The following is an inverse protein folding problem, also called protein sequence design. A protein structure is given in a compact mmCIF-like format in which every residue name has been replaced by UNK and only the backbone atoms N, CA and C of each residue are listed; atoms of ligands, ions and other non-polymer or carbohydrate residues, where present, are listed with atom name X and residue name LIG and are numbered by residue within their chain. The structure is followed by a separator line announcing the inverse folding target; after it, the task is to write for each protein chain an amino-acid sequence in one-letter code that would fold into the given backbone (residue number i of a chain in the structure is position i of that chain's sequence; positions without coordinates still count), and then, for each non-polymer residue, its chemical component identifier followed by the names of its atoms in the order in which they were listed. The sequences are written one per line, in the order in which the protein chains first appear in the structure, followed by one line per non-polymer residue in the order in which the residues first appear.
data_IF_192237891175
#
_entry.id   IF_192237891175
#
_cell.length_a   1.000
_cell.length_b   1.000
_cell.length_c   1.000
_cell.angle_alpha   90.00
_cell.angle_beta   90.00
_cell.angle_gamma   90.00
#
_symmetry.space_group_name_H-M   'P 1'
#
loop_
_entity.id
_entity.type
_entity.pdbx_description
1 polymer ?
#
# COMPACT_ATOMS: atom_id res chain seq x y z
N UNK A 1 -14.61 -39.29 -107.99
CA UNK A 1 -13.12 -40.51 -108.65
C UNK A 1 -11.94 -39.77 -108.96
N UNK A 2 -10.71 -40.27 -109.56
CA UNK A 2 -10.01 -39.61 -109.89
C UNK A 2 -9.52 -39.83 -111.36
N UNK A 3 -9.30 -38.33 -112.07
CA UNK A 3 -9.14 -38.22 -113.25
C UNK A 3 -8.47 -39.45 -113.86
N UNK A 4 -9.04 -40.43 -115.34
CA UNK A 4 -7.88 -41.28 -116.11
C UNK A 4 -6.88 -40.35 -115.89
N UNK A 5 -7.36 -39.27 -116.84
CA UNK A 5 -6.07 -38.62 -116.75
C UNK A 5 -4.36 -37.99 -116.01
N UNK A 6 -5.27 -38.32 -114.94
CA UNK A 6 -4.04 -37.67 -113.51
C UNK A 6 -3.89 -38.96 -113.22
N UNK A 7 -4.35 -40.24 -113.29
CA UNK A 7 -3.60 -41.61 -113.09
C UNK A 7 -2.43 -42.08 -114.12
N UNK A 8 -3.14 -41.44 -115.16
CA UNK A 8 -1.66 -41.47 -116.21
C UNK A 8 -0.69 -40.97 -115.94
N UNK A 9 -0.49 -39.47 -115.75
CA UNK A 9 0.28 -38.69 -115.46
C UNK A 9 1.21 -38.97 -114.13
N UNK A 10 0.60 -39.87 -113.38
CA UNK A 10 1.09 -40.15 -111.99
C UNK A 10 2.38 -40.52 -111.99
N UNK A 11 2.69 -41.43 -112.68
CA UNK A 11 4.22 -42.51 -113.34
C UNK A 11 5.15 -40.98 -113.58
N UNK A 12 4.96 -39.74 -113.91
CA UNK A 12 5.76 -38.66 -114.17
C UNK A 12 6.18 -37.76 -113.43
N UNK A 13 5.39 -37.83 -112.49
CA UNK A 13 5.72 -36.74 -111.60
C UNK A 13 6.75 -36.65 -110.49
N UNK A 14 7.94 -38.22 -110.81
CA UNK A 14 9.27 -38.37 -109.63
C UNK A 14 10.50 -37.72 -110.85
N UNK A 15 10.23 -37.26 -111.49
CA UNK A 15 11.73 -35.92 -111.85
C UNK A 15 11.63 -35.00 -110.57
N UNK A 16 12.86 -34.50 -110.66
CA UNK A 16 13.32 -34.30 -109.17
C UNK A 16 12.80 -32.79 -109.17
N UNK A 17 11.63 -32.82 -108.20
CA UNK A 17 11.20 -31.57 -107.63
C UNK A 17 10.81 -32.00 -106.30
N UNK A 18 11.47 -30.17 -105.26
CA UNK A 18 11.60 -30.47 -103.93
C UNK A 18 9.93 -30.75 -103.31
N UNK A 19 8.25 -30.97 -103.89
CA UNK A 19 7.30 -30.67 -103.79
C UNK A 19 6.58 -32.46 -103.55
N UNK A 20 5.86 -32.52 -102.64
CA UNK A 20 5.15 -33.70 -102.60
C UNK A 20 3.72 -33.33 -104.14
N UNK A 21 3.83 -34.66 -103.97
CA UNK A 21 1.97 -34.71 -105.39
C UNK A 21 1.41 -34.18 -105.33
N UNK A 22 0.28 -33.48 -106.24
CA UNK A 22 -0.61 -32.80 -105.76
C UNK A 22 -1.91 -33.84 -105.69
N UNK A 23 -2.56 -33.56 -104.68
CA UNK A 23 -3.63 -34.44 -104.47
C UNK A 23 -5.02 -34.36 -105.27
N UNK A 24 -5.50 -35.95 -105.82
CA UNK A 24 -6.67 -35.95 -106.65
C UNK A 24 -7.94 -35.03 -106.46
N UNK A 25 -8.15 -34.69 -105.31
CA UNK A 25 -8.67 -33.97 -104.61
C UNK A 25 -9.08 -32.62 -104.68
N UNK A 26 -7.87 -32.16 -104.64
CA UNK A 26 -8.02 -30.38 -105.07
C UNK A 26 -8.17 -29.83 -106.08
N UNK A 27 -9.67 -28.72 -105.75
CA UNK A 27 -10.06 -28.28 -106.51
C UNK A 27 -9.50 -27.35 -107.68
N UNK A 28 -8.01 -26.90 -107.91
CA UNK A 28 -7.47 -26.57 -108.33
C UNK A 28 -6.48 -27.00 -109.73
N UNK A 29 -6.33 -28.31 -109.08
CA UNK A 29 -5.99 -29.32 -109.90
C UNK A 29 -6.84 -29.82 -110.66
N UNK A 30 -8.07 -30.39 -110.49
CA UNK A 30 -8.98 -31.11 -111.31
C UNK A 30 -9.35 -30.05 -112.58
N UNK A 31 -9.44 -28.83 -111.61
CA UNK A 31 -9.79 -27.38 -113.02
C UNK A 31 -8.46 -27.05 -113.70
N UNK A 32 -7.74 -27.50 -113.75
CA UNK A 32 -6.46 -27.29 -114.42
C UNK A 32 -6.32 -28.44 -115.54
N UNK A 33 -6.41 -29.46 -114.72
CA UNK A 33 -6.47 -31.08 -115.60
C UNK A 33 -8.15 -31.03 -116.66
N UNK A 34 -8.65 -30.54 -116.57
CA UNK A 34 -10.33 -30.04 -117.34
C UNK A 34 -9.55 -29.43 -118.19
N UNK A 35 -8.68 -28.53 -118.05
CA UNK A 35 -8.19 -27.34 -118.77
C UNK A 35 -7.69 -27.99 -119.93
N UNK A 36 -6.41 -28.64 -119.59
CA UNK A 36 -5.44 -29.61 -120.50
C UNK A 36 -6.29 -30.26 -121.36
N UNK A 37 -7.34 -31.22 -121.12
CA UNK A 37 -8.09 -32.04 -122.48
C UNK A 37 -8.92 -30.95 -123.66
N UNK A 38 -8.60 -29.68 -123.11
CA UNK A 38 -9.78 -28.76 -124.15
C UNK A 38 -9.06 -27.93 -124.68
N UNK A 39 -7.63 -28.10 -124.76
CA UNK A 39 -6.26 -27.75 -125.67
C UNK A 39 -5.90 -28.78 -126.72
N UNK A 40 -5.52 -28.03 -128.35
CA UNK A 40 -5.08 -28.62 -129.15
C UNK A 40 -3.60 -29.20 -128.90
N UNK A 41 -2.99 -29.91 -129.96
CA UNK A 41 -1.60 -31.08 -129.52
C UNK A 41 -0.65 -30.12 -129.59
N UNK A 42 -0.69 -29.37 -130.55
CA UNK A 42 0.39 -28.58 -131.36
C UNK A 42 0.65 -27.25 -130.23
N UNK A 43 -0.22 -26.82 -129.50
CA UNK A 43 -0.39 -26.03 -128.01
C UNK A 43 0.04 -26.45 -127.03
N UNK A 44 -0.24 -27.55 -126.79
CA UNK A 44 0.56 -28.45 -125.19
C UNK A 44 1.80 -28.57 -124.94
N UNK A 45 2.40 -29.06 -126.47
CA UNK A 45 3.76 -29.01 -126.35
C UNK A 45 4.47 -27.57 -126.80
N UNK A 46 4.50 -26.48 -127.04
CA UNK A 46 4.39 -25.62 -127.53
C UNK A 46 4.53 -24.57 -126.49
N UNK A 47 3.13 -24.09 -126.67
CA UNK A 47 2.87 -22.58 -125.86
C UNK A 47 2.25 -22.89 -124.22
N UNK A 48 1.92 -24.16 -123.65
CA UNK A 48 1.31 -24.67 -122.60
C UNK A 48 3.04 -24.82 -121.63
N UNK A 49 3.69 -25.74 -121.67
CA UNK A 49 5.43 -25.14 -120.87
C UNK A 49 5.33 -23.76 -120.40
N UNK A 50 5.59 -22.92 -121.86
CA UNK A 50 6.42 -21.79 -121.94
C UNK A 50 5.10 -20.83 -120.48
N UNK A 51 3.63 -20.56 -121.15
CA UNK A 51 2.69 -20.09 -120.12
C UNK A 51 2.89 -20.76 -118.67
N UNK A 52 3.26 -21.49 -118.38
CA UNK A 52 3.41 -22.28 -117.34
C UNK A 52 4.84 -22.03 -116.53
N UNK A 53 5.69 -21.84 -117.34
CA UNK A 53 7.05 -21.44 -116.54
C UNK A 53 6.82 -19.66 -116.02
N UNK A 54 5.75 -19.10 -117.40
CA UNK A 54 5.87 -17.79 -117.18
C UNK A 54 4.96 -17.29 -115.77
N UNK A 55 3.95 -18.20 -115.99
CA UNK A 55 3.09 -18.26 -115.20
C UNK A 55 3.49 -18.58 -113.10
N UNK A 56 4.23 -19.47 -113.56
CA UNK A 56 5.19 -19.38 -111.96
C UNK A 56 6.12 -18.87 -111.68
N UNK A 57 6.93 -18.07 -113.05
CA UNK A 57 7.66 -16.86 -112.88
C UNK A 57 7.00 -15.70 -112.59
N UNK A 58 5.77 -15.36 -112.81
CA UNK A 58 5.02 -14.30 -112.21
C UNK A 58 4.52 -14.41 -111.09
N UNK A 59 4.60 -15.95 -110.43
CA UNK A 59 3.57 -16.28 -109.32
C UNK A 59 4.55 -15.80 -108.29
N UNK A 60 5.75 -16.38 -108.39
CA UNK A 60 6.72 -16.45 -107.50
C UNK A 60 7.26 -15.28 -107.29
N UNK A 61 7.65 -14.05 -108.29
CA UNK A 61 7.78 -12.66 -108.14
C UNK A 61 6.78 -12.04 -107.55
N UNK A 62 5.36 -12.18 -107.54
CA UNK A 62 4.21 -11.81 -107.08
C UNK A 62 4.08 -12.18 -105.63
N UNK A 63 4.60 -13.05 -104.97
CA UNK A 63 4.75 -13.82 -103.81
C UNK A 63 6.40 -13.51 -103.13
N UNK A 64 6.85 -13.26 -103.81
CA UNK A 64 8.20 -12.26 -103.39
C UNK A 64 8.20 -11.34 -103.27
N UNK A 65 7.26 -10.44 -104.00
CA UNK A 65 7.05 -9.00 -104.30
C UNK A 65 6.23 -8.85 -102.67
N UNK A 66 5.08 -10.04 -102.53
CA UNK A 66 4.20 -9.83 -101.41
C UNK A 66 4.80 -10.29 -99.72
N UNK A 67 5.62 -11.27 -99.84
CA UNK A 67 6.85 -11.69 -99.35
C UNK A 67 7.68 -10.17 -98.72
N UNK A 68 8.37 -9.73 -99.65
CA UNK A 68 9.01 -8.24 -99.42
C UNK A 68 8.36 -7.31 -98.96
N UNK A 69 6.95 -6.93 -99.50
CA UNK A 69 6.27 -5.89 -99.05
C UNK A 69 5.60 -6.17 -97.66
N UNK A 70 5.28 -7.13 -97.02
CA UNK A 70 4.24 -8.12 -96.44
C UNK A 70 5.04 -8.50 -95.30
N UNK A 71 6.39 -9.42 -95.21
CA UNK A 71 6.88 -10.63 -94.43
C UNK A 71 6.84 -9.82 -92.94
N UNK A 72 7.01 -8.59 -92.98
CA UNK A 72 6.83 -8.07 -91.38
C UNK A 72 5.24 -8.19 -90.79
N UNK A 73 4.22 -8.13 -91.41
CA UNK A 73 3.05 -8.33 -90.76
C UNK A 73 2.50 -9.70 -90.87
N UNK A 74 3.40 -10.49 -91.66
CA UNK A 74 3.37 -12.01 -91.63
C UNK A 74 3.51 -12.57 -90.52
N UNK A 75 4.35 -12.10 -90.07
CA UNK A 75 5.59 -12.80 -89.17
C UNK A 75 5.21 -11.86 -88.03
N UNK A 76 4.45 -10.88 -87.94
CA UNK A 76 3.78 -10.30 -86.37
C UNK A 76 2.64 -10.91 -86.52
N UNK A 77 1.69 -11.31 -87.56
CA UNK A 77 0.25 -12.28 -87.27
C UNK A 77 0.37 -13.66 -86.92
N UNK A 78 1.82 -14.06 -87.42
CA UNK A 78 2.34 -15.66 -86.87
C UNK A 78 2.46 -15.72 -85.36
N UNK A 79 3.57 -14.10 -84.98
CA UNK A 79 3.64 -13.87 -83.56
C UNK A 79 2.93 -13.31 -82.61
N UNK A 80 1.79 -13.13 -83.33
CA UNK A 80 0.30 -12.88 -82.47
C UNK A 80 -0.15 -14.02 -82.24
N UNK A 81 -0.11 -14.50 -82.99
CA UNK A 81 -1.40 -16.08 -83.03
C UNK A 81 -0.49 -17.31 -82.18
N UNK A 82 0.78 -17.03 -82.40
CA UNK A 82 1.71 -18.04 -81.62
C UNK A 82 1.75 -17.53 -79.78
N UNK A 83 1.96 -16.21 -79.43
CA UNK A 83 1.40 -15.34 -78.22
C UNK A 83 0.20 -15.80 -77.74
N UNK A 84 -1.08 -15.51 -78.71
CA UNK A 84 -2.33 -16.13 -78.46
C UNK A 84 -2.27 -17.24 -77.79
N UNK A 85 -1.93 -18.32 -78.50
CA UNK A 85 -1.93 -19.38 -78.01
C UNK A 85 -1.33 -20.05 -76.37
N UNK A 86 -0.32 -19.01 -76.35
CA UNK A 86 0.14 -19.34 -74.80
C UNK A 86 -0.52 -18.44 -73.75
N UNK A 87 -0.36 -17.12 -74.10
CA UNK A 87 -1.55 -16.09 -73.05
C UNK A 87 -3.21 -16.74 -72.91
N UNK A 88 -3.82 -17.00 -74.06
CA UNK A 88 -4.81 -17.57 -73.41
C UNK A 88 -5.19 -18.95 -72.65
N UNK A 89 -4.35 -19.52 -72.26
CA UNK A 89 -4.22 -20.75 -71.50
C UNK A 89 -3.69 -20.02 -70.14
N UNK A 90 -2.60 -19.13 -70.25
CA UNK A 90 -2.45 -18.47 -68.71
C UNK A 90 -3.87 -17.71 -68.14
N UNK A 91 -4.37 -16.92 -68.96
CA UNK A 91 -5.43 -16.13 -68.43
C UNK A 91 -6.69 -16.48 -67.95
N UNK A 92 -6.74 -18.73 -68.66
CA UNK A 92 -7.86 -19.08 -68.11
C UNK A 92 -7.19 -19.69 -66.72
N UNK A 93 -5.86 -19.98 -66.68
CA UNK A 93 -5.66 -20.03 -65.25
C UNK A 93 -5.63 -19.13 -64.32
N UNK A 94 -5.07 -17.68 -64.93
CA UNK A 94 -5.51 -16.64 -63.76
C UNK A 94 -6.88 -16.02 -63.55
N UNK A 95 -7.54 -16.45 -64.56
CA UNK A 95 -9.45 -16.46 -64.01
C UNK A 95 -9.63 -17.28 -63.28
N UNK A 96 -9.26 -18.82 -63.06
CA UNK A 96 -9.74 -19.64 -62.16
C UNK A 96 -9.33 -19.33 -61.19
N UNK A 97 -7.91 -19.08 -60.89
CA UNK A 97 -7.14 -19.10 -59.47
C UNK A 97 -8.21 -17.82 -59.22
N UNK A 98 -8.34 -16.15 -59.40
CA UNK A 98 -9.01 -15.51 -58.93
C UNK A 98 -10.27 -15.95 -58.96
N UNK A 99 -11.23 -16.52 -59.59
CA UNK A 99 -12.52 -17.23 -59.08
C UNK A 99 -12.72 -18.16 -57.86
N UNK A 100 -11.22 -18.71 -57.78
CA UNK A 100 -11.24 -19.80 -56.17
C UNK A 100 -10.84 -18.84 -54.95
N UNK A 101 -9.95 -17.79 -55.30
CA UNK A 101 -9.90 -16.88 -54.27
C UNK A 101 -10.97 -15.94 -53.75
N UNK A 102 -11.81 -15.40 -54.87
CA UNK A 102 -12.86 -14.49 -54.35
C UNK A 102 -13.08 -14.85 -53.23
N UNK A 103 -14.25 -16.20 -53.37
CA UNK A 103 -15.02 -16.64 -52.53
C UNK A 103 -14.19 -16.52 -50.89
N UNK A 104 -13.15 -16.99 -50.60
CA UNK A 104 -12.24 -17.04 -49.87
C UNK A 104 -12.14 -15.90 -48.89
N UNK A 105 -11.60 -14.65 -49.99
CA UNK A 105 -11.29 -13.31 -49.43
C UNK A 105 -12.94 -12.98 -48.66
N UNK A 106 -14.11 -13.34 -49.07
CA UNK A 106 -15.08 -12.79 -48.99
C UNK A 106 -15.64 -13.36 -47.33
N UNK A 107 -15.54 -14.69 -47.93
CA UNK A 107 -15.48 -15.48 -46.31
C UNK A 107 -14.40 -14.85 -45.52
N UNK A 108 -13.39 -14.48 -45.57
CA UNK A 108 -12.13 -13.82 -44.31
C UNK A 108 -12.99 -12.24 -43.89
N UNK A 109 -13.09 -12.28 -45.28
CA UNK A 109 -13.84 -10.40 -44.96
C UNK A 109 -15.21 -10.56 -44.34
N UNK A 110 -15.94 -11.46 -44.26
CA UNK A 110 -17.38 -11.47 -43.64
C UNK A 110 -16.99 -12.02 -42.48
N UNK A 111 -16.24 -12.88 -42.01
CA UNK A 111 -15.66 -13.34 -40.42
C UNK A 111 -15.28 -12.68 -40.05
N UNK A 112 -13.85 -11.45 -40.66
CA UNK A 112 -13.40 -10.04 -40.27
C UNK A 112 -14.47 -9.29 -39.48
N UNK A 113 -15.86 -9.11 -40.58
CA UNK A 113 -16.76 -8.38 -39.82
C UNK A 113 -17.48 -8.49 -38.75
N UNK A 114 -18.18 -9.65 -38.75
CA UNK A 114 -18.46 -10.39 -37.74
C UNK A 114 -17.83 -10.43 -36.49
N UNK A 115 -16.53 -10.30 -36.41
CA UNK A 115 -15.27 -10.59 -35.35
C UNK A 115 -15.12 -9.31 -34.72
N UNK A 116 -15.39 -8.49 -35.47
CA UNK A 116 -14.31 -7.17 -35.03
C UNK A 116 -15.83 -5.73 -35.15
N UNK A 117 -16.98 -6.35 -35.32
CA UNK A 117 -18.20 -5.46 -35.54
C UNK A 117 -18.20 -4.42 -33.92
N UNK A 118 -18.54 -3.30 -34.45
CA UNK A 118 -18.71 -2.08 -33.33
C UNK A 118 -19.59 -2.43 -32.40
N UNK A 119 -21.23 -3.35 -33.14
CA UNK A 119 -21.83 -3.36 -32.51
C UNK A 119 -22.07 -4.18 -31.34
N UNK A 120 -21.75 -3.01 -30.25
CA UNK A 120 -22.20 -3.68 -29.00
C UNK A 120 -23.02 -4.74 -28.12
N UNK A 121 -23.36 -6.02 -28.67
CA UNK A 121 -23.30 -7.11 -27.92
C UNK A 121 -22.78 -8.75 -28.33
N UNK A 122 -21.97 -8.83 -29.34
CA UNK A 122 -20.91 -9.57 -29.17
C UNK A 122 -19.45 -9.04 -29.38
N UNK A 123 -19.06 -8.41 -28.45
CA UNK A 123 -17.78 -8.19 -28.47
C UNK A 123 -16.88 -9.15 -28.09
N UNK A 124 -16.19 -9.68 -29.10
CA UNK A 124 -15.20 -10.68 -29.22
C UNK A 124 -14.28 -10.96 -28.40
N UNK A 125 -13.78 -11.93 -27.19
CA UNK A 125 -13.26 -11.78 -26.05
C UNK A 125 -12.26 -11.08 -26.45
N UNK A 126 -11.29 -11.00 -27.36
CA UNK A 126 -9.61 -10.44 -27.89
C UNK A 126 -10.38 -8.52 -28.20
N UNK A 127 -11.35 -8.10 -28.38
CA UNK A 127 -11.50 -7.10 -28.70
C UNK A 127 -12.05 -6.18 -27.26
N UNK A 128 -12.42 -6.62 -26.44
CA UNK A 128 -12.25 -6.88 -24.91
C UNK A 128 -11.16 -6.62 -24.35
N UNK A 129 -10.63 -8.28 -24.18
CA UNK A 129 -9.25 -7.91 -24.08
C UNK A 129 -8.20 -6.93 -24.19
N UNK A 130 -8.22 -6.40 -25.61
CA UNK A 130 -7.79 -5.11 -26.55
C UNK A 130 -7.82 -3.68 -25.94
N UNK A 131 -9.15 -3.67 -25.41
CA UNK A 131 -9.76 -2.06 -25.10
C UNK A 131 -9.25 -2.41 -23.58
N UNK A 132 -9.54 -3.11 -22.49
CA UNK A 132 -9.15 -3.44 -21.16
C UNK A 132 -7.85 -2.91 -21.46
N UNK A 133 -6.95 -3.89 -21.99
CA UNK A 133 -5.21 -3.44 -22.01
C UNK A 133 -4.51 -2.11 -22.48
N UNK A 134 -5.35 -1.41 -23.39
CA UNK A 134 -5.52 -0.20 -23.36
C UNK A 134 -6.00 0.37 -22.43
N UNK A 135 -6.60 0.82 -21.91
CA UNK A 135 -7.39 1.62 -20.71
C UNK A 135 -6.55 1.36 -19.34
N UNK A 136 -5.62 -0.03 -19.45
CA UNK A 136 -4.85 -0.54 -18.28
C UNK A 136 -3.58 0.76 -18.96
N UNK A 137 -2.86 0.43 -20.29
CA UNK A 137 -1.87 1.17 -20.32
C UNK A 137 -1.85 2.60 -20.30
N UNK A 138 -3.25 3.15 -20.37
CA UNK A 138 -3.46 4.68 -20.49
C UNK A 138 -3.64 4.83 -18.85
N UNK A 139 -3.68 4.37 -17.90
CA UNK A 139 -3.73 4.33 -16.13
C UNK A 139 -3.16 3.27 -15.72
N UNK A 140 -1.87 3.09 -16.18
CA UNK A 140 -0.75 2.62 -15.81
C UNK A 140 -0.38 3.19 -14.80
N UNK A 141 0.35 4.46 -15.32
CA UNK A 141 1.05 5.66 -14.33
C UNK A 141 0.17 5.62 -12.66
N UNK A 142 -1.44 6.28 -13.08
CA UNK A 142 -1.85 6.65 -11.99
C UNK A 142 -2.48 5.11 -11.04
N UNK A 143 -2.21 4.11 -11.59
CA UNK A 143 -2.33 2.67 -10.92
C UNK A 143 -1.17 2.69 -10.05
N UNK A 144 0.18 2.91 -10.50
CA UNK A 144 1.49 2.32 -10.17
C UNK A 144 1.68 3.74 -9.05
N UNK A 145 0.86 5.01 -9.21
CA UNK A 145 1.10 5.73 -7.87
C UNK A 145 0.26 5.82 -6.59
N UNK A 146 -0.84 4.51 -7.02
CA UNK A 146 -1.51 4.31 -6.08
C UNK A 146 -1.10 3.05 -5.48
N UNK A 147 -0.61 2.04 -5.89
CA UNK A 147 0.34 0.85 -5.37
C UNK A 147 1.43 1.63 -4.83
N UNK A 148 1.90 2.56 -4.88
CA UNK A 148 2.93 3.35 -3.82
C UNK A 148 2.46 3.84 -2.82
N UNK A 149 1.02 4.36 -2.65
CA UNK A 149 0.81 5.03 -1.50
C UNK A 149 1.60 4.36 -0.19
N UNK A 150 0.94 2.98 -0.13
CA UNK A 150 1.58 2.34 1.60
C UNK A 150 3.02 2.11 1.33
N UNK A 151 3.92 2.40 0.87
CA UNK A 151 5.51 1.85 0.57
C UNK A 151 5.92 3.45 1.45
N UNK A 152 5.04 4.46 0.38
CA UNK A 152 5.17 5.90 0.81
C UNK A 152 4.89 6.29 2.08
N UNK A 153 3.77 5.63 2.81
CA UNK A 153 3.27 5.99 3.80
C UNK A 153 4.43 5.47 4.84
N UNK A 154 5.09 4.03 5.05
CA UNK A 154 5.32 2.93 5.54
C UNK A 154 6.94 3.60 5.97
N UNK A 155 7.72 4.40 4.48
CA UNK A 155 8.83 5.32 4.57
C UNK A 155 8.68 6.50 5.35
N UNK A 156 7.49 7.20 5.55
CA UNK A 156 7.08 8.37 5.83
C UNK A 156 7.35 8.20 7.44
N UNK A 157 6.75 6.95 8.17
CA UNK A 157 7.00 6.42 9.38
C UNK A 157 8.46 6.25 9.45
N UNK A 158 8.86 5.46 8.71
CA UNK A 158 10.13 4.65 9.34
C UNK A 158 11.21 5.95 9.52
N UNK A 159 11.67 7.15 8.59
CA UNK A 159 12.12 8.42 8.65
C UNK A 159 11.68 9.00 9.98
N UNK A 160 10.31 9.17 10.40
CA UNK A 160 10.20 9.72 11.47
C UNK A 160 10.96 9.11 12.85
N UNK A 161 11.06 7.61 13.13
CA UNK A 161 11.36 6.88 13.81
C UNK A 161 12.94 7.47 14.41
N UNK A 162 13.34 7.43 13.12
CA UNK A 162 15.04 7.47 13.14
C UNK A 162 15.47 8.50 13.57
N UNK A 163 14.56 9.71 12.73
CA UNK A 163 14.75 11.58 13.55
C UNK A 163 14.92 11.23 15.21
N UNK A 164 14.58 10.48 15.78
CA UNK A 164 14.02 11.00 17.28
C UNK A 164 15.49 10.69 18.06
N UNK A 165 16.30 9.69 17.14
CA UNK A 165 17.72 9.45 18.07
C UNK A 165 18.38 10.50 17.84
N UNK A 166 18.95 11.66 16.73
CA UNK A 166 19.49 12.39 16.07
C UNK A 166 18.78 14.05 15.80
N UNK A 167 19.45 14.34 16.96
CA UNK A 167 19.19 16.29 17.20
C UNK A 167 17.56 16.37 17.26
N UNK A 168 17.12 16.96 18.52
CA UNK A 168 16.00 17.18 19.45
C UNK A 168 15.62 18.66 19.03
N UNK A 169 16.39 19.28 17.53
CA UNK A 169 15.91 20.51 17.04
C UNK A 169 15.52 20.64 15.65
N UNK A 170 15.16 19.85 14.77
CA UNK A 170 14.52 20.36 13.74
C UNK A 170 12.83 19.76 13.44
N UNK A 171 12.35 20.85 13.49
CA UNK A 171 10.67 20.26 13.09
C UNK A 171 10.29 19.28 11.99
N UNK A 172 11.24 18.79 11.62
CA UNK A 172 11.50 17.94 9.98
C UNK A 172 10.49 16.59 10.56
N UNK A 173 11.06 16.12 11.86
CA UNK A 173 10.74 14.90 12.17
C UNK A 173 8.87 14.68 12.34
N UNK A 174 8.72 15.61 12.79
CA UNK A 174 7.24 15.86 13.00
C UNK A 174 6.41 16.38 11.90
N UNK A 175 6.70 16.39 10.62
CA UNK A 175 5.88 16.95 9.35
C UNK A 175 5.61 15.52 8.71
N UNK A 176 6.94 14.50 9.08
CA UNK A 176 6.60 13.15 8.22
C UNK A 176 5.15 12.21 8.91
N UNK A 177 5.53 12.62 10.04
CA UNK A 177 4.01 11.92 10.76
C UNK A 177 2.45 13.11 10.23
N UNK A 178 2.43 13.81 9.78
CA UNK A 178 1.72 14.77 9.36
C UNK A 178 1.24 14.18 7.71
N UNK A 179 2.28 14.59 7.09
CA UNK A 179 2.21 13.68 6.06
C UNK A 179 1.79 12.50 5.86
N UNK A 180 2.06 11.44 6.38
CA UNK A 180 1.81 9.91 6.55
C UNK A 180 0.08 9.72 6.69
N UNK A 181 -0.33 10.87 7.92
CA UNK A 181 -1.76 10.90 8.12
C UNK A 181 -2.91 11.57 7.11
N UNK A 182 -1.97 12.49 6.23
CA UNK A 182 -2.88 12.96 5.12
C UNK A 182 -3.15 11.67 3.84
N UNK A 183 -1.86 11.17 3.68
CA UNK A 183 -1.72 9.53 2.85
C UNK A 183 -2.70 8.76 3.45
N UNK A 184 -2.72 8.33 4.64
CA UNK A 184 -3.79 7.63 5.18
C UNK A 184 -5.08 7.89 4.99
N UNK A 185 -5.46 9.37 5.19
CA UNK A 185 -6.72 9.90 5.10
C UNK A 185 -7.53 9.87 3.22
N UNK A 186 -6.14 10.25 2.57
CA UNK A 186 -6.57 9.64 1.13
C UNK A 186 -6.62 8.55 0.78
N UNK A 187 -6.37 7.79 1.22
CA UNK A 187 -6.18 5.63 1.32
C UNK A 187 -7.78 5.50 1.68
N UNK A 188 -8.32 6.21 2.75
CA UNK A 188 -9.54 5.85 3.25
C UNK A 188 -10.57 6.53 2.27
N UNK A 189 -10.27 7.51 1.61
CA UNK A 189 -11.14 8.25 1.49
C UNK A 189 -11.09 7.58 -0.12
N UNK A 190 -10.29 6.62 -1.04
CA UNK A 190 -9.90 6.28 -1.65
C UNK A 190 -11.20 4.64 -1.78
N UNK A 191 -10.93 4.06 -0.56
CA UNK A 191 -11.55 2.64 -0.25
C UNK A 191 -13.25 3.19 0.03
N UNK A 192 -13.19 4.21 0.14
CA UNK A 192 -14.67 5.17 0.53
C UNK A 192 -15.61 5.40 -1.13
N UNK A 193 -14.51 5.44 -1.61
CA UNK A 193 -15.24 6.12 -3.48
C UNK A 193 -15.00 4.67 -4.49
N UNK A 194 -14.12 3.64 -3.97
CA UNK A 194 -13.94 2.60 -4.97
C UNK A 194 -13.97 0.67 -3.54
N UNK A 195 -15.39 0.44 -3.09
CA UNK A 195 -15.24 -0.30 -2.51
C UNK A 195 -15.60 -1.51 -3.08
N UNK A 196 -16.13 -1.87 -4.41
CA UNK A 196 -15.92 -2.90 -4.95
C UNK A 196 -14.08 -3.60 -5.48
N UNK A 197 -13.03 -2.48 -5.71
CA UNK A 197 -12.09 -2.51 -5.85
C UNK A 197 -11.17 -3.71 -5.42
N UNK A 198 -10.76 -4.59 -5.16
CA UNK A 198 -10.07 -5.55 -4.30
C UNK A 198 -8.42 -5.05 -4.30
N UNK A 199 -8.10 -4.15 -5.44
CA UNK A 199 -6.35 -3.60 -5.34
C UNK A 199 -6.42 -2.83 -4.14
N UNK A 200 -8.13 -1.40 -4.51
CA UNK A 200 -8.03 -0.46 -3.35
C UNK A 200 -8.36 -0.94 -1.73
N UNK A 201 -9.18 -2.35 -2.06
CA UNK A 201 -9.21 -3.09 -0.85
C UNK A 201 -7.80 -3.65 -0.11
N UNK A 202 -6.85 -4.04 -1.33
CA UNK A 202 -5.31 -4.28 -0.65
C UNK A 202 -4.54 -3.19 -0.06
N UNK A 203 -4.67 -1.91 -0.98
CA UNK A 203 -3.62 -0.82 -0.55
C UNK A 203 -4.40 -0.32 0.71
N UNK A 204 -5.51 -0.46 1.34
CA UNK A 204 -6.23 0.06 2.44
C UNK A 204 -5.97 -0.92 3.99
N UNK A 205 -5.74 -2.09 3.68
CA UNK A 205 -5.11 -3.21 4.07
C UNK A 205 -4.01 -2.96 4.76
N UNK A 206 -3.08 -2.79 3.84
CA UNK A 206 -1.66 -2.57 3.63
C UNK A 206 -1.36 -1.21 4.68
N UNK A 207 -2.17 0.21 4.17
CA UNK A 207 -1.83 0.92 5.24
C UNK A 207 -2.46 1.05 6.40
N UNK A 208 -3.54 0.32 6.79
CA UNK A 208 -3.76 -0.28 7.97
C UNK A 208 -2.83 -0.94 8.70
N UNK A 209 -2.12 -1.98 8.25
CA UNK A 209 -0.67 -2.26 8.93
C UNK A 209 0.63 -1.33 9.17
N UNK A 210 1.03 -0.28 8.78
CA UNK A 210 1.62 0.55 8.22
C UNK A 210 1.40 1.40 9.51
N UNK A 211 -0.10 1.81 9.84
CA UNK A 211 -0.32 2.45 10.79
C UNK A 211 -0.51 2.09 12.39
N UNK A 212 -0.82 0.89 11.95
CA UNK A 212 -0.52 -0.14 13.65
C UNK A 212 1.05 0.31 14.03
N UNK A 213 1.87 0.07 13.00
CA UNK A 213 2.74 0.75 13.51
C UNK A 213 3.69 1.24 13.74
N UNK A 214 2.99 2.64 12.83
CA UNK A 214 2.98 3.91 13.72
C UNK A 214 2.42 4.25 15.24
N UNK A 215 1.36 3.55 15.57
CA UNK A 215 0.78 3.72 16.49
C UNK A 215 1.80 2.61 17.33
N UNK A 216 2.38 2.04 17.09
CA UNK A 216 3.82 0.90 18.22
C UNK A 216 5.10 1.90 18.36
N UNK A 217 4.84 2.75 17.14
CA UNK A 217 6.25 3.18 17.53
C UNK A 217 5.61 4.46 18.25
N UNK A 218 4.57 5.42 18.28
CA UNK A 218 4.26 6.52 19.03
C UNK A 218 3.65 6.02 20.65
N UNK A 219 3.07 4.93 20.81
CA UNK A 219 3.87 4.32 22.47
C UNK A 219 4.98 4.03 22.74
N UNK A 220 5.71 3.66 21.80
CA UNK A 220 7.55 3.62 22.06
C UNK A 220 7.85 5.18 22.64
N UNK A 221 7.71 5.72 21.84
CA UNK A 221 7.83 7.00 22.04
C UNK A 221 7.72 7.81 23.32
N UNK A 222 5.82 7.68 23.45
CA UNK A 222 5.35 7.94 25.33
C UNK A 222 6.28 6.94 25.84
N UNK A 223 6.78 5.81 26.01
CA UNK A 223 7.44 5.48 27.15
C UNK A 223 8.95 5.93 27.17
N UNK A 224 9.34 6.60 26.25
CA UNK A 224 10.97 7.33 26.49
C UNK A 224 11.19 8.20 27.84
N UNK A 225 12.43 8.23 28.26
CA UNK A 225 12.83 8.73 29.47
C UNK A 225 12.73 10.26 29.36
N UNK A 226 12.89 10.46 28.27
CA UNK A 226 13.24 11.99 28.08
C UNK A 226 12.18 12.90 27.39
N UNK A 227 11.05 12.56 28.03
CA UNK A 227 9.74 13.51 27.01
C UNK A 227 9.69 14.67 27.58
N UNK A 228 9.80 15.62 26.32
CA UNK A 228 8.88 17.26 26.80
C UNK A 228 7.76 17.27 26.38
N UNK A 229 7.24 18.55 27.34
CA UNK A 229 5.50 18.75 27.42
C UNK A 229 5.47 18.73 25.58
N UNK A 230 5.83 19.34 24.97
CA UNK A 230 5.43 20.03 23.76
C UNK A 230 5.74 19.13 22.87
N UNK A 231 6.54 17.70 22.85
CA UNK A 231 6.62 16.21 22.29
C UNK A 231 5.24 15.54 22.86
N UNK A 232 5.33 15.50 24.29
CA UNK A 232 3.98 14.77 24.40
C UNK A 232 2.58 15.14 23.50
N UNK A 233 2.72 16.34 23.59
CA UNK A 233 1.21 16.98 23.49
C UNK A 233 1.23 16.69 21.57
N UNK A 234 2.15 16.72 20.67
CA UNK A 234 1.70 16.20 19.62
C UNK A 234 1.78 14.64 19.54
N UNK A 235 2.62 13.39 20.23
CA UNK A 235 2.27 12.44 19.82
C UNK A 235 0.94 12.08 20.30
N UNK A 236 0.28 12.47 21.48
CA UNK A 236 -0.96 12.43 21.89
C UNK A 236 -2.02 12.92 20.53
N UNK A 237 -1.67 14.19 19.92
CA UNK A 237 -1.95 15.13 19.35
C UNK A 237 -2.45 14.01 17.72
N UNK A 238 -1.63 13.07 17.17
CA UNK A 238 -1.22 12.39 16.16
C UNK A 238 -1.97 11.18 16.81
N UNK A 239 -1.78 10.00 17.53
CA UNK A 239 -2.66 9.16 18.28
C UNK A 239 -4.02 9.68 18.18
N UNK A 240 -4.59 10.89 18.66
CA UNK A 240 -6.26 11.04 18.35
C UNK A 240 -6.40 11.12 16.55
N UNK A 241 -5.65 11.33 16.30
CA UNK A 241 -5.95 11.47 14.69
C UNK A 241 -5.80 10.15 13.91
N UNK A 242 -4.70 9.16 14.23
CA UNK A 242 -4.87 7.80 14.14
C UNK A 242 -5.56 6.53 14.31
N UNK A 243 -5.91 6.64 15.79
CA UNK A 243 -6.97 5.99 16.92
C UNK A 243 -8.23 6.81 17.00
N UNK A 244 -8.89 7.07 16.73
CA UNK A 244 -10.32 7.99 17.34
C UNK A 244 -10.76 7.23 18.08
N UNK A 245 -11.12 5.99 18.01
CA UNK A 245 -11.94 4.80 18.94
C UNK A 245 -11.51 4.34 20.16
N UNK A 246 -9.88 5.33 20.65
CA UNK A 246 -9.59 5.18 21.70
C UNK A 246 -9.57 6.58 22.64
N UNK A 247 -10.19 7.68 21.77
CA UNK A 247 -10.83 8.93 22.47
C UNK A 247 -11.91 8.53 23.02
N UNK A 248 -12.78 7.90 22.39
CA UNK A 248 -14.03 7.55 22.90
C UNK A 248 -14.15 6.33 23.84
N UNK A 249 -14.88 6.76 25.18
CA UNK A 249 -14.52 5.77 26.31
C UNK A 249 -15.75 4.72 25.25
N UNK A 250 -15.30 3.77 25.19
CA UNK A 250 -15.71 1.98 24.95
C UNK A 250 -17.01 2.32 26.07
N UNK A 251 -18.41 2.80 25.66
CA UNK A 251 -19.77 2.12 25.82
C UNK A 251 -19.33 0.64 24.83
N UNK A 252 -19.05 -0.48 25.50
CA UNK A 252 -19.43 -1.23 24.59
C UNK A 252 -21.11 -1.28 23.89
N UNK A 253 -20.88 -1.67 22.58
CA UNK A 253 -21.98 -2.50 21.66
C UNK A 253 -22.08 -3.89 21.59
N UNK A 254 -22.36 -4.32 23.05
CA UNK A 254 -22.87 -5.50 23.10
C UNK A 254 -24.14 -5.42 22.70
N UNK A 255 -24.48 -6.24 21.81
CA UNK A 255 -25.87 -6.61 21.45
C UNK A 255 -27.06 -5.44 20.59
N UNK A 256 -26.88 -6.06 19.23
CA UNK A 256 -27.98 -5.60 18.37
C UNK A 256 -28.50 -4.46 17.65
N UNK A 257 -28.12 -4.93 15.95
CA UNK A 257 -28.57 -4.39 15.23
C UNK A 257 -29.73 -3.45 15.34
N UNK A 258 -29.80 -1.70 14.92
CA UNK A 258 -30.45 -1.55 14.30
C UNK A 258 -30.25 -0.15 14.20
N UNK A 259 -29.85 0.07 12.89
CA UNK A 259 -30.09 1.31 11.80
C UNK A 259 -31.00 2.25 12.07
N UNK A 260 -30.59 3.49 13.25
CA UNK A 260 -31.40 4.70 13.12
C UNK A 260 -30.16 5.81 12.94
N UNK A 261 -30.12 6.29 12.40
CA UNK A 261 -29.07 7.88 12.31
C UNK A 261 -30.13 8.82 13.20
N UNK A 262 -29.61 9.11 14.50
CA UNK A 262 -29.57 9.95 15.11
C UNK A 262 -28.17 10.97 15.59
N UNK A 263 -28.11 12.45 15.21
CA UNK A 263 -27.76 13.29 15.56
C UNK A 263 -27.49 13.22 17.12
N UNK A 264 -25.92 12.39 17.85
CA UNK A 264 -25.43 13.03 18.96
C UNK A 264 -25.07 14.48 19.07
N UNK A 265 -25.49 15.71 19.25
CA UNK A 265 -25.34 16.72 19.70
C UNK A 265 -24.22 16.40 21.35
N UNK A 266 -23.39 16.92 21.08
CA UNK A 266 -22.53 16.61 22.65
C UNK A 266 -23.03 16.72 23.63
N UNK A 267 -22.90 15.53 24.42
CA UNK A 267 -22.75 15.43 25.67
C UNK A 267 -20.67 15.53 26.05
N UNK A 268 -20.39 16.58 27.06
CA UNK A 268 -19.31 16.38 27.84
C UNK A 268 -18.53 15.42 28.23
N UNK A 269 -18.60 14.18 27.54
CA UNK A 269 -17.80 12.74 28.27
C UNK A 269 -16.80 13.30 28.31
N UNK A 270 -15.92 13.14 29.15
CA UNK A 270 -14.78 13.27 29.47
C UNK A 270 -13.60 12.88 28.06
N UNK A 271 -13.43 14.44 27.94
CA UNK A 271 -11.99 14.45 27.11
C UNK A 271 -10.80 13.51 27.44
N UNK A 272 -10.92 12.95 28.36
CA UNK A 272 -9.63 11.39 29.16
C UNK A 272 -9.79 10.31 28.30
N UNK A 273 -11.00 10.17 27.83
CA UNK A 273 -10.40 8.52 26.98
C UNK A 273 -10.10 7.37 27.37
N UNK A 274 -9.62 6.40 26.22
CA UNK A 274 -8.66 5.45 26.92
C UNK A 274 -7.44 5.77 26.20
N UNK A 275 -7.30 6.98 25.85
CA UNK A 275 -5.61 7.78 25.53
C UNK A 275 -4.94 8.70 27.03
N UNK A 276 -5.65 9.15 27.97
CA UNK A 276 -5.51 9.18 29.28
C UNK A 276 -5.12 8.50 30.11
N UNK A 277 -5.60 7.42 29.52
CA UNK A 277 -5.08 5.62 30.70
C UNK A 277 -4.05 5.15 30.10
N UNK A 278 -3.62 5.09 28.64
CA UNK A 278 -2.58 4.75 28.12
C UNK A 278 -1.41 5.50 28.14
N UNK A 279 -1.97 7.05 28.32
CA UNK A 279 -0.65 7.78 28.44
C UNK A 279 -0.38 7.72 30.14
N UNK A 280 -0.97 7.46 30.99
CA UNK A 280 -0.46 7.19 32.17
C UNK A 280 0.16 5.56 32.79
N UNK A 281 -0.45 4.77 31.70
CA UNK A 281 0.48 3.68 31.94
C UNK A 281 1.86 3.07 30.71
N UNK A 282 1.75 4.26 30.17
CA UNK A 282 3.12 4.34 29.16
C UNK A 282 3.97 5.03 30.20
N UNK A 283 3.60 5.99 31.15
CA UNK A 283 4.71 6.84 31.80
C UNK A 283 4.82 5.89 33.01
N UNK A 284 4.23 5.16 33.78
CA UNK A 284 4.17 4.30 34.67
C UNK A 284 5.25 2.93 34.24
N UNK A 285 5.20 2.35 33.70
CA UNK A 285 5.84 1.42 32.71
C UNK A 285 7.82 2.39 32.63
N UNK A 286 7.61 3.51 32.39
CA UNK A 286 8.48 4.34 32.26
C UNK A 286 9.25 4.02 33.47
N UNK A 287 8.51 4.68 34.36
CA UNK A 287 8.53 4.75 35.85
C UNK A 287 9.24 3.41 36.46
N UNK A 288 9.15 2.15 36.35
CA UNK A 288 9.21 1.18 36.19
C UNK A 288 10.54 0.99 36.13
N UNK A 289 10.47 1.16 35.17
CA UNK A 289 11.98 1.40 34.56
C UNK A 289 13.30 1.73 35.07
N UNK A 290 12.90 3.09 35.51
CA UNK A 290 13.49 3.61 36.41
C UNK A 290 14.02 3.70 37.15
N UNK A 291 13.09 2.48 38.34
CA UNK A 291 12.97 1.99 39.33
C UNK A 291 13.82 0.85 38.78
N UNK A 292 13.58 0.33 37.88
CA UNK A 292 14.52 -1.06 38.13
C UNK A 292 16.10 -1.08 37.74
N UNK A 293 16.18 -0.01 37.44
CA UNK A 293 17.93 0.58 37.26
C UNK A 293 18.04 1.01 38.49
N UNK A 294 17.30 1.07 39.32
CA UNK A 294 18.08 0.78 41.26
C UNK A 294 18.35 -0.79 41.46
N UNK A 295 17.73 -1.96 41.14
CA UNK A 295 18.13 -2.93 41.22
C UNK A 295 19.45 -3.69 41.76
N UNK A 296 20.96 -2.79 41.02
CA UNK A 296 22.15 -3.04 42.04
C UNK A 296 21.85 -2.51 43.46
N UNK A 297 21.33 -1.39 43.64
CA UNK A 297 21.02 -1.02 44.87
C UNK A 297 20.07 -1.72 45.73
N UNK A 298 18.72 -2.00 44.81
CA UNK A 298 18.26 -3.05 45.92
C UNK A 298 18.58 -4.52 46.45
N UNK A 299 19.57 -5.22 45.40
CA UNK A 299 20.10 -6.41 45.48
C UNK A 299 21.21 -5.82 46.94
N UNK A 300 21.89 -4.71 47.03
CA UNK A 300 22.92 -4.84 48.26
C UNK A 300 21.35 -4.49 49.35
N UNK A 301 20.45 -3.95 49.62
CA UNK A 301 19.25 -3.64 50.35
C UNK A 301 18.95 -4.91 50.70
N UNK A 302 18.32 -5.82 49.39
CA UNK A 302 18.03 -7.36 50.48
C UNK A 302 18.90 -8.16 50.97
N UNK A 303 20.58 -8.18 50.64
CA UNK A 303 21.55 -8.90 51.25
C UNK A 303 21.55 -8.17 52.65
N UNK A 304 21.14 -6.74 53.34
CA UNK A 304 21.44 -6.09 54.70
C UNK A 304 19.91 -6.98 54.90
N UNK A 305 18.92 -7.27 54.39
CA UNK A 305 17.68 -7.60 54.72
C UNK A 305 17.53 -8.85 55.38
N UNK A 306 18.34 -9.96 54.38
CA UNK A 306 18.45 -11.12 54.74
C UNK A 306 19.62 -11.22 55.67
N UNK A 307 20.73 -10.46 55.97
CA UNK A 307 21.57 -10.56 56.95
C UNK A 307 20.86 -10.34 58.12
N UNK A 308 20.27 -9.43 58.65
CA UNK A 308 19.31 -9.19 59.84
C UNK A 308 18.35 -10.22 60.20
N UNK A 309 17.57 -10.46 59.11
CA UNK A 309 16.39 -12.07 59.45
C UNK A 309 17.28 -13.43 59.31
N UNK A 310 18.13 -13.75 58.98
CA UNK A 310 19.50 -14.97 58.86
C UNK A 310 20.58 -14.82 60.32
N UNK A 311 20.56 -13.38 61.47
CA UNK A 311 21.22 -13.08 62.05
C UNK A 311 20.50 -13.32 63.82
N UNK A 312 19.64 -13.70 63.42
CA UNK A 312 18.85 -14.36 64.36
C UNK A 312 19.41 -15.49 65.47
N UNK A 313 20.33 -16.26 65.13
CA UNK A 313 21.47 -17.19 65.68
C UNK A 313 22.70 -16.67 65.81
N UNK A 314 23.35 -15.81 65.76
CA UNK A 314 24.82 -15.17 66.01
C UNK A 314 24.92 -14.85 67.40
N UNK A 315 25.95 -14.76 68.16
CA UNK A 315 26.31 -14.57 69.18
C UNK A 315 26.11 -12.96 69.77
N UNK A 316 26.00 -12.87 70.95
CA UNK A 316 25.58 -11.26 71.72
C UNK A 316 26.77 -10.38 71.33
N UNK A 317 27.98 -10.58 70.77
CA UNK A 317 29.10 -9.79 70.38
C UNK A 317 29.26 -9.30 68.90
N UNK A 318 28.43 -10.09 68.16
CA UNK A 318 28.62 -10.28 66.69
C UNK A 318 27.41 -9.10 66.42
N UNK A 319 26.25 -9.17 67.37
CA UNK A 319 25.31 -8.49 67.07
C UNK A 319 25.24 -7.40 67.23
N UNK A 320 26.32 -6.43 68.65
CA UNK A 320 26.66 -5.19 68.64
C UNK A 320 27.47 -4.50 67.38
N UNK A 321 28.38 -5.19 66.94
CA UNK A 321 29.19 -4.83 65.78
C UNK A 321 28.22 -4.84 64.02
N UNK A 322 27.71 -5.91 64.38
CA UNK A 322 26.36 -5.66 63.46
C UNK A 322 25.50 -4.43 63.74
N UNK A 323 24.97 -4.34 64.78
CA UNK A 323 24.54 -3.14 64.94
C UNK A 323 24.33 -1.94 64.49
N UNK A 324 26.07 -1.21 64.60
CA UNK A 324 26.63 0.15 63.95
C UNK A 324 26.53 0.03 62.65
N UNK A 325 26.63 -1.18 61.95
CA UNK A 325 26.43 -0.96 60.28
C UNK A 325 25.92 -1.31 59.32
N UNK A 326 24.38 -1.57 60.23
CA UNK A 326 23.59 -1.90 59.71
C UNK A 326 23.11 -0.97 59.32
N UNK A 327 22.13 -0.82 57.79
CA UNK A 327 21.06 -0.26 57.36
C UNK A 327 21.71 0.94 56.16
N UNK A 328 23.04 1.32 55.66
CA UNK A 328 23.29 2.05 55.12
C UNK A 328 23.05 2.29 53.62
N UNK A 329 23.24 0.37 53.14
CA UNK A 329 23.25 0.70 51.96
C UNK A 329 21.49 1.18 51.81
N UNK A 330 20.41 0.28 52.62
CA UNK A 330 19.01 0.40 52.73
C UNK A 330 18.63 1.65 52.64
N UNK A 331 19.29 2.73 53.86
CA UNK A 331 19.56 3.89 53.47
C UNK A 331 19.44 4.73 51.91
N UNK A 332 20.80 4.37 51.51
CA UNK A 332 21.63 4.68 50.37
C UNK A 332 20.22 4.58 48.67
N UNK A 333 19.36 3.25 49.26
CA UNK A 333 18.86 2.76 48.04
C UNK A 333 17.25 3.75 48.35
N UNK A 334 16.99 3.71 49.46
CA UNK A 334 15.29 4.54 49.85
C UNK A 334 15.86 5.90 50.00
N UNK A 335 16.88 6.63 49.70
CA UNK A 335 16.94 7.63 49.39
C UNK A 335 16.83 8.34 48.07
N UNK A 336 17.60 7.33 46.88
CA UNK A 336 17.44 7.35 45.92
C UNK A 336 16.40 7.31 44.91
N UNK A 337 15.25 5.99 45.74
CA UNK A 337 14.08 5.74 45.54
C UNK A 337 12.83 6.96 45.57
N UNK A 338 13.27 7.42 46.60
CA UNK A 338 12.05 8.44 47.37
C UNK A 338 12.46 9.95 45.88
N UNK A 339 13.97 10.11 45.94
CA UNK A 339 14.31 11.18 44.71
C UNK A 339 13.54 10.97 43.63
N UNK A 340 13.79 9.71 43.55
CA UNK A 340 13.41 9.74 41.54
C UNK A 340 11.83 9.52 41.41
N UNK A 341 11.15 8.67 42.47
CA UNK A 341 9.92 8.24 42.75
C UNK A 341 9.46 9.82 42.66
N UNK A 342 9.35 10.50 43.58
CA UNK A 342 8.77 12.37 43.82
C UNK A 342 9.26 13.20 42.50
N UNK A 343 10.04 13.02 42.01
CA UNK A 343 10.44 13.52 40.62
C UNK A 343 9.32 13.23 39.37
N UNK A 344 9.35 12.08 39.33
CA UNK A 344 8.97 11.58 37.74
C UNK A 344 6.89 10.99 38.47
N UNK A 345 6.96 11.01 39.59
CA UNK A 345 5.38 11.03 40.00
C UNK A 345 4.55 12.30 39.76
N UNK A 346 5.81 13.47 40.06
CA UNK A 346 5.21 14.67 39.67
C UNK A 346 5.05 15.20 38.61
N UNK A 347 5.78 14.90 37.76
CA UNK A 347 6.26 15.17 36.60
C UNK A 347 5.60 14.24 35.68
N UNK A 348 4.75 13.51 36.07
CA UNK A 348 3.54 12.39 35.13
C UNK A 348 2.50 13.28 35.45
N UNK A 349 2.09 13.80 36.16
CA UNK A 349 0.94 13.72 37.05
C UNK A 349 0.48 15.66 36.27
N UNK A 350 1.62 16.09 36.78
CA UNK A 350 1.49 17.59 36.09
C UNK A 350 1.39 17.48 34.43
N UNK A 351 2.05 16.90 33.79
CA UNK A 351 2.41 16.98 32.44
C UNK A 351 1.05 15.94 31.69
N UNK A 352 0.21 15.17 32.84
CA UNK A 352 -1.09 15.15 31.99
C UNK A 352 -2.34 15.56 32.52
N UNK A 353 -2.27 16.46 33.52
CA UNK A 353 -3.15 17.77 33.51
C UNK A 353 -2.71 18.61 32.46
N UNK A 354 -1.54 19.01 32.08
CA UNK A 354 -1.28 20.20 31.23
C UNK A 354 -1.86 19.57 29.53
N UNK A 355 -2.13 18.13 29.78
CA UNK A 355 -2.26 17.33 28.25
C UNK A 355 -3.67 17.05 28.05
N UNK A 356 -4.56 16.79 29.37
CA UNK A 356 -5.74 16.62 29.55
C UNK A 356 -6.35 17.65 30.50
N UNK A 357 -6.73 18.65 30.01
CA UNK A 357 -7.17 19.85 31.12
C UNK A 357 -8.68 19.42 32.11
N UNK A 358 -8.72 19.62 32.94
CA UNK A 358 -10.05 19.09 33.30
C UNK A 358 -11.09 19.35 32.87
N UNK A 359 -12.03 18.91 32.35
CA UNK A 359 -13.62 19.50 31.82
C UNK A 359 -13.71 20.53 33.06
N UNK A 360 -14.05 21.90 32.21
CA UNK A 360 -13.90 22.93 33.31
C UNK A 360 -15.19 22.59 34.13
N UNK A 361 -15.15 22.59 35.29
CA UNK A 361 -16.45 23.01 36.06
C UNK A 361 -16.84 23.97 35.64
N UNK A 362 -18.66 23.47 35.66
CA UNK A 362 -18.98 24.51 34.85
C UNK A 362 -19.40 25.93 35.79
N UNK A 363 -18.86 26.73 35.48
CA UNK A 363 -18.50 28.16 35.85
C UNK A 363 -19.43 28.94 36.77
N UNK A 364 -19.63 28.79 38.35
CA UNK A 364 -20.46 28.93 38.97
C UNK A 364 -21.21 30.63 38.59
N UNK A 365 -22.03 30.66 37.70
CA UNK A 365 -22.49 31.86 37.02
C UNK A 365 -23.41 31.72 35.81
N UNK A 366 -24.26 31.12 35.98
CA UNK A 366 -25.93 31.61 35.68
C UNK A 366 -26.15 29.87 35.92
N UNK A 367 -27.39 30.28 37.31
CA UNK A 367 -28.70 29.55 37.71
C UNK A 367 -30.01 30.44 36.56
N UNK A 368 -30.00 29.55 36.40
CA UNK A 368 -31.50 28.94 35.37
C UNK A 368 -31.77 28.27 34.66
N UNK A 369 -33.23 27.61 34.69
CA UNK A 369 -33.50 26.49 34.60
C UNK A 369 -32.91 25.19 32.91
N UNK A 370 -32.62 24.21 33.31
CA UNK A 370 -32.85 23.22 32.72
C UNK A 370 -33.23 22.21 33.22
N UNK A 371 -34.50 21.33 33.19
CA UNK A 371 -35.12 19.60 33.61
C UNK A 371 -33.96 18.86 33.87
N UNK A 372 -34.20 18.04 35.10
CA UNK A 372 -33.39 17.02 35.62
C UNK A 372 -33.90 15.98 34.76
N UNK A 373 -32.69 15.71 33.78
CA UNK A 373 -32.73 14.38 33.26
C UNK A 373 -31.72 13.46 34.44
N UNK A 374 -32.12 12.83 35.65
CA UNK A 374 -31.79 11.81 36.04
C UNK A 374 -31.50 10.63 35.01
N UNK A 375 -30.63 10.40 33.94
CA UNK A 375 -29.55 9.02 33.89
C UNK A 375 -29.81 8.30 34.89
N UNK A 376 -30.02 7.74 35.82
CA UNK A 376 -29.86 7.07 36.98
C UNK A 376 -29.12 5.41 35.78
N UNK A 377 -28.00 5.51 35.43
CA UNK A 377 -27.09 4.37 35.34
C UNK A 377 -26.78 4.03 36.89
N UNK A 378 -27.38 2.34 37.14
CA UNK A 378 -26.86 2.26 38.27
C UNK A 378 -25.64 1.68 38.58
N UNK A 379 -24.83 1.65 37.82
CA UNK A 379 -23.25 1.88 38.03
C UNK A 379 -22.52 3.27 37.72
N UNK A 380 -22.00 3.49 38.31
CA UNK A 380 -21.70 5.02 39.12
C UNK A 380 -20.40 4.77 37.43
N UNK A 381 -20.40 5.75 37.27
CA UNK A 381 -19.20 6.08 35.81
C UNK A 381 -17.39 5.24 36.06
N UNK A 382 -16.54 4.66 35.59
CA UNK A 382 -15.67 4.06 36.18
C UNK A 382 -14.75 5.12 36.65
N UNK A 383 -14.36 5.11 37.74
CA UNK A 383 -12.91 5.96 38.26
C UNK A 383 -12.25 6.49 37.42
N UNK A 384 -11.96 7.85 37.05
CA UNK A 384 -11.51 8.95 36.39
C UNK A 384 -9.81 7.85 36.11
N UNK A 385 -9.16 7.71 35.03
CA UNK A 385 -7.84 6.78 35.01
C UNK A 385 -7.03 7.63 36.18
N UNK A 386 -7.00 9.07 35.95
CA UNK A 386 -6.47 9.72 37.19
C UNK A 386 -6.79 10.01 38.55
N UNK A 387 -7.82 9.18 38.66
CA UNK A 387 -8.28 8.88 40.14
C UNK A 387 -7.68 7.81 40.71
N UNK A 388 -7.10 6.65 39.97
CA UNK A 388 -6.77 5.45 40.31
C UNK A 388 -5.27 5.47 40.20
N UNK A 389 -4.63 6.21 39.31
CA UNK A 389 -2.75 6.45 39.26
C UNK A 389 -2.30 7.08 40.25
N UNK A 390 -2.80 7.85 41.50
CA UNK A 390 -1.98 8.05 42.72
C UNK A 390 -2.02 6.85 43.39
N UNK A 391 -2.87 6.36 43.98
CA UNK A 391 -3.71 5.39 44.90
C UNK A 391 -2.79 3.95 44.13
N UNK A 392 -1.97 3.98 43.26
CA UNK A 392 -1.56 3.32 42.39
C UNK A 392 -0.03 3.66 42.69
N UNK A 393 0.49 4.78 43.03
CA UNK A 393 1.68 5.17 42.77
C UNK A 393 1.84 4.99 44.15
N UNK A 394 1.09 5.23 45.24
CA UNK A 394 0.75 5.43 46.99
C UNK A 394 1.08 3.91 47.52
N UNK A 395 0.47 2.88 46.65
CA UNK A 395 0.47 1.58 46.89
C UNK A 395 2.10 0.72 46.86
N UNK A 396 2.68 1.44 45.74
CA UNK A 396 4.16 1.43 45.41
C UNK A 396 5.21 1.70 47.06
N UNK A 397 4.82 2.99 46.42
CA UNK A 397 5.72 3.55 47.51
C UNK A 397 5.49 2.86 49.18
N UNK A 398 4.19 2.81 49.66
CA UNK A 398 3.59 2.19 50.71
C UNK A 398 4.72 0.53 50.86
N UNK A 399 3.94 -0.41 49.81
CA UNK A 399 4.81 -1.37 49.85
C UNK A 399 6.30 -1.43 49.86
N UNK A 400 7.42 -0.14 49.34
CA UNK A 400 8.63 -0.10 49.33
C UNK A 400 9.27 0.34 50.66
N UNK A 401 8.48 1.35 51.04
CA UNK A 401 8.80 1.84 52.75
C UNK A 401 8.54 0.87 53.76
N UNK A 402 7.23 -0.33 54.20
CA UNK A 402 7.13 -1.08 54.55
C UNK A 402 8.42 -2.28 54.75
N UNK A 403 8.82 -2.63 53.73
CA UNK A 403 10.16 -3.62 53.44
C UNK A 403 11.51 -3.58 53.55
N UNK A 404 11.47 -1.90 53.53
CA UNK A 404 12.89 -1.73 53.80
C UNK A 404 12.99 -0.41 54.89
N UNK A 405 12.37 0.47 55.16
CA UNK A 405 12.00 1.44 56.63
C UNK A 405 12.50 0.27 57.74
N UNK A 406 12.11 -0.79 57.96
CA UNK A 406 12.65 -1.20 59.21
C UNK A 406 14.32 -1.52 59.06
N UNK A 407 14.58 -1.96 58.49
CA UNK A 407 16.38 -2.02 58.20
C UNK A 407 16.97 -0.73 58.43
N UNK A 408 16.63 0.04 58.65
CA UNK A 408 17.37 1.59 59.13
C UNK A 408 17.10 1.61 60.26
N UNK A 409 18.24 1.68 61.11
CA UNK A 409 18.52 1.78 62.55
C UNK A 409 18.37 3.21 63.17
N UNK A 410 19.23 3.99 62.07
CA UNK A 410 19.47 5.11 62.90
C UNK A 410 18.44 6.26 62.86
N UNK A 411 18.11 6.70 64.01
CA UNK A 411 17.02 7.70 64.16
C UNK A 411 17.27 9.07 63.00
N UNK A 412 18.45 9.42 63.04
CA UNK A 412 18.44 10.51 61.93
C UNK A 412 18.26 10.10 60.55
N UNK A 413 18.79 9.68 60.49
CA UNK A 413 18.43 8.97 58.81
C UNK A 413 16.98 8.67 58.68
N UNK A 414 16.34 8.00 59.52
CA UNK A 414 15.01 8.00 59.36
C UNK A 414 14.24 9.07 59.31
N UNK A 415 14.64 9.76 60.17
CA UNK A 415 13.89 10.86 60.44
C UNK A 415 13.76 12.17 58.80
N UNK A 416 14.91 11.53 58.42
CA UNK A 416 15.21 12.43 56.88
C UNK A 416 14.40 12.16 55.70
N UNK A 417 14.45 10.51 56.09
CA UNK A 417 13.38 9.23 54.62
C UNK A 417 12.48 9.92 55.02
N UNK A 418 11.60 10.06 56.50
CA UNK A 418 10.41 10.46 56.99
C UNK A 418 10.34 11.74 56.32
N UNK A 419 10.96 12.68 56.29
CA UNK A 419 10.84 14.05 55.99
C UNK A 419 10.56 13.76 54.25
N UNK A 420 11.82 13.44 53.82
CA UNK A 420 11.32 13.32 52.49
C UNK A 420 10.26 12.52 51.66
N UNK A 421 9.69 11.49 52.22
CA UNK A 421 8.37 11.33 51.74
C UNK A 421 7.38 11.87 52.65
N UNK A 422 6.97 12.88 53.61
CA UNK A 422 6.23 13.95 53.78
C UNK A 422 5.92 14.86 52.79
N UNK A 423 7.42 15.40 52.29
CA UNK A 423 7.86 16.23 51.17
C UNK A 423 7.07 15.36 49.91
N UNK A 424 7.22 14.54 49.63
CA UNK A 424 6.82 13.50 48.63
C UNK A 424 5.54 13.83 48.40
N UNK A 425 4.79 13.50 49.70
CA UNK A 425 3.26 13.42 49.93
C UNK A 425 2.52 14.85 49.87
N UNK A 426 2.98 15.95 50.55
CA UNK A 426 2.56 17.14 50.17
C UNK A 426 2.59 17.50 48.73
N UNK A 427 3.86 17.14 47.80
CA UNK A 427 4.05 17.44 46.07
C UNK A 427 2.74 16.38 45.34
N UNK A 428 2.51 15.78 45.80
CA UNK A 428 1.46 14.69 45.11
C UNK A 428 -0.32 15.17 45.70
N UNK A 429 -0.07 15.63 47.15
CA UNK A 429 -1.45 16.19 47.44
C UNK A 429 -1.81 17.20 46.99
N UNK A 430 -1.13 17.93 46.52
CA UNK A 430 -1.50 19.44 45.53
C UNK A 430 -1.72 18.90 44.20
N UNK A 431 -1.67 17.70 44.24
CA UNK A 431 -2.28 17.31 42.31
C UNK A 431 -3.51 16.00 43.14
N UNK A 432 -4.11 15.97 43.94
CA UNK A 432 -5.52 15.40 44.42
C UNK A 432 -5.25 13.65 44.96
N UNK A 433 -3.43 13.66 45.43
CA UNK A 433 -3.19 12.27 46.29
C UNK A 433 -2.81 12.70 47.34
N UNK A 434 -3.25 13.04 48.07
CA UNK A 434 -2.66 13.01 49.85
C UNK A 434 -2.59 11.95 50.37
N UNK A 435 -1.60 11.29 50.56
CA UNK A 435 -1.51 9.68 51.86
C UNK A 435 -0.46 10.21 53.01
N UNK A 436 -0.44 11.40 53.45
CA UNK A 436 0.06 11.73 54.24
C UNK A 436 -0.24 10.88 55.71
N UNK A 437 -1.92 10.75 55.85
CA UNK A 437 -2.61 9.74 56.70
C UNK A 437 -2.32 8.46 56.69
N UNK A 438 -2.04 7.61 55.42
CA UNK A 438 -1.56 6.16 55.40
C UNK A 438 -0.39 6.11 55.84
N UNK A 439 0.47 7.20 55.72
CA UNK A 439 1.81 6.90 56.45
C UNK A 439 1.92 6.88 57.80
N UNK A 440 1.05 7.44 58.48
CA UNK A 440 0.63 7.45 59.67
C UNK A 440 0.40 6.28 60.10
N UNK A 441 -0.85 5.36 59.84
CA UNK A 441 -1.04 4.00 59.56
C UNK A 441 -0.23 3.02 59.11
N UNK A 442 0.93 3.41 58.90
CA UNK A 442 2.25 2.29 58.61
C UNK A 442 2.74 2.51 60.01
N UNK A 443 3.32 3.63 60.60
CA UNK A 443 3.85 3.29 61.62
C UNK A 443 2.78 3.44 63.25
N UNK A 444 1.92 3.67 63.07
CA UNK A 444 1.53 3.07 64.21
C UNK A 444 1.28 1.50 64.32
N UNK A 445 1.56 0.46 63.12
CA UNK A 445 1.41 -1.03 63.51
C UNK A 445 2.98 -1.53 64.28
N UNK A 446 3.66 -0.61 63.87
CA UNK A 446 5.10 -0.71 65.14
C UNK A 446 5.51 -0.18 66.03
N UNK A 447 6.39 -0.44 66.83
CA UNK A 447 6.16 -0.45 67.81
C UNK A 447 6.09 0.79 68.72
N UNK A 448 4.98 0.92 70.55
CA UNK A 448 4.55 2.88 70.65
C UNK A 448 5.37 3.56 70.86
N UNK A 449 6.82 3.23 70.78
CA UNK A 449 8.02 4.03 70.79
C UNK A 449 8.60 5.10 69.49
N UNK A 450 8.36 4.15 68.23
CA UNK A 450 8.54 4.73 66.72
C UNK A 450 6.98 5.67 66.18
N UNK A 451 5.80 5.33 66.83
CA UNK A 451 4.41 5.78 66.78
C UNK A 451 4.63 7.45 67.34
N UNK A 452 5.58 7.54 68.50
CA UNK A 452 6.36 9.52 68.94
C UNK A 452 7.04 9.66 68.25
N UNK A 453 7.97 9.22 67.34
CA UNK A 453 8.52 9.48 66.52
C UNK A 453 8.12 10.29 65.19
N UNK A 454 7.35 9.80 64.82
CA UNK A 454 6.00 10.09 63.79
C UNK A 454 5.39 11.25 63.86
N UNK A 455 5.03 11.13 65.08
CA UNK A 455 4.35 12.58 65.13
C UNK A 455 5.08 13.55 65.68
N UNK A 456 6.14 13.43 66.15
CA UNK A 456 7.51 14.05 66.09
C UNK A 456 7.98 15.15 64.99
N UNK A 457 8.15 14.27 64.25
CA UNK A 457 8.93 14.33 62.76
C UNK A 457 7.48 14.85 61.51
N UNK A 458 5.85 14.89 61.89
CA UNK A 458 4.71 15.33 61.05
C UNK A 458 4.76 16.88 61.87
N UNK A 459 4.93 16.89 63.13
CA UNK A 459 4.93 17.92 63.71
C UNK A 459 5.30 19.08 63.39
N UNK A 460 6.84 18.74 63.19
CA UNK A 460 8.36 19.50 62.40
C UNK A 460 8.05 19.91 61.03
N UNK A 461 6.97 18.89 60.12
CA UNK A 461 7.19 19.47 58.88
C UNK A 461 6.27 20.40 58.84
N UNK A 462 5.18 19.86 59.63
CA UNK A 462 3.78 20.96 59.42
C UNK A 462 4.53 22.45 59.72
N UNK A 463 5.11 22.66 60.98
CA UNK A 463 5.76 24.12 61.03
C UNK A 463 6.65 24.46 60.17
N UNK A 464 7.57 23.54 59.11
CA UNK A 464 8.44 23.78 58.15
C UNK A 464 7.38 24.48 56.98
N UNK A 465 6.12 23.57 56.75
CA UNK A 465 5.43 23.82 55.77
C UNK A 465 4.64 25.10 55.54
N UNK A 466 4.41 25.05 57.39
CA UNK A 466 3.49 26.71 57.20
C UNK A 466 4.69 28.01 57.24
N UNK A 467 5.66 27.24 57.93
CA UNK A 467 6.51 29.00 57.55
C UNK A 467 7.17 29.19 56.10
N UNK A 468 7.01 28.09 55.18
CA UNK A 468 7.68 27.75 53.62
C UNK A 468 5.92 28.80 53.02
N UNK A 469 4.53 28.37 53.90
CA UNK A 469 3.74 29.19 53.20
C UNK A 469 3.54 30.36 53.72
N UNK A 470 3.98 30.79 54.59
CA UNK A 470 4.28 32.24 55.00
C UNK A 470 5.26 33.09 54.62
N UNK A 471 6.59 32.09 53.73
CA UNK A 471 7.76 33.08 53.35
C UNK A 471 7.77 33.35 51.54
N UNK A 472 6.98 32.31 50.81
CA UNK A 472 5.70 32.32 49.85
C UNK A 472 4.86 33.40 49.76
N UNK A 473 3.71 33.91 50.67
CA UNK A 473 2.51 34.56 50.42
C UNK A 473 3.48 36.07 50.69
N UNK A 474 4.55 36.16 51.52
CA UNK A 474 4.89 37.47 51.58
C UNK A 474 6.15 38.14 50.48
N UNK A 475 6.03 37.03 49.45
CA UNK A 475 6.42 37.52 48.15
C UNK A 475 5.61 37.75 46.98
N UNK A 476 4.51 37.70 47.41
CA UNK A 476 3.53 37.80 46.31
C UNK A 476 2.51 39.09 46.72
N UNK A 477 2.99 40.04 47.90
CA UNK A 477 2.56 41.28 48.49
C UNK A 477 3.00 42.26 48.18
#
# INVERSE_FOLDING_TARGET
MADPLYELLVPYFDSPSPRPPPKSTDPTTTAYLSRLTTLPLNSLTTTEPQSLTQTTHSLLLSLQALSKRSHKSIIESSTHLSTLSSTLPTLAQSTVSLREALPKLDHAAITFSETYNLRAENTSALLDRRRKALLLSRNAGRLLDVLDLPTLLSSAISSSSNSAAASASTAAGSSNYASALDLNSHIKRLHALYPESPLVSSVSQQAESAIQDMCTNLIASLRGNSLKLASAMRTISWLRRVAPELDHPTSTPLSSDYRTSSLATGGASSREGALGALFLVCRLSNLEQMLSALEPLRELADQETAKLKGGANISKGERERSKWEGGQQTERYLKRYIEIFREQSFAIVSMYRSIFPPAAAPSEGLKDVLPSSKNDDPLLPLPTALSTFPQKLVGMLEGTLRKYLPNVRDRSSRDSLLTQVLYCAGSLGRLGGDFSMLLALLTEEEEEEESQEWVDVVRKHRVLAGRLELMVGAKEG
#
